data_IF_174274979963
#
_entry.id   IF_174274979963
#
_cell.length_a   1.000
_cell.length_b   1.000
_cell.length_c   1.000
_cell.angle_alpha   90.00
_cell.angle_beta   90.00
_cell.angle_gamma   90.00
#
_symmetry.space_group_name_H-M   'P 1'
#
loop_
_entity.id
_entity.type
_entity.pdbx_description
1 polymer ?
#
# COMPACT_ATOMS: atom_id res chain seq x y z
N UNK A 1 68.51 -30.26 -9.00
CA UNK A 1 67.58 -31.20 -9.01
C UNK A 1 66.67 -30.37 -9.92
N UNK A 2 66.53 -29.71 -10.84
CA UNK A 2 65.85 -30.29 -12.05
C UNK A 2 64.37 -30.50 -11.82
N UNK A 3 63.32 -29.95 -12.48
CA UNK A 3 63.09 -29.81 -14.00
C UNK A 3 61.60 -29.00 -13.85
N UNK A 4 62.29 -27.97 -15.30
CA UNK A 4 60.83 -27.83 -16.06
C UNK A 4 59.71 -26.91 -15.95
N UNK A 5 59.04 -26.15 -16.52
CA UNK A 5 59.10 -26.21 -18.06
C UNK A 5 57.39 -26.55 -18.73
N UNK A 6 56.47 -25.35 -18.65
CA UNK A 6 55.18 -25.56 -19.78
C UNK A 6 54.02 -24.73 -18.86
N UNK A 7 54.09 -23.24 -19.35
CA UNK A 7 53.10 -22.51 -20.99
C UNK A 7 51.71 -23.47 -21.25
N UNK A 8 50.65 -22.40 -21.57
CA UNK A 8 49.49 -22.14 -22.12
C UNK A 8 49.03 -21.12 -22.18
N UNK A 9 48.41 -20.13 -23.12
CA UNK A 9 48.24 -19.01 -23.31
C UNK A 9 46.48 -19.21 -23.73
N UNK A 10 45.72 -18.90 -23.36
CA UNK A 10 44.43 -18.18 -24.25
C UNK A 10 43.43 -17.43 -23.09
N UNK A 11 43.17 -16.04 -23.00
CA UNK A 11 43.01 -15.80 -24.57
C UNK A 11 41.27 -15.21 -24.34
N UNK A 12 40.51 -13.95 -23.72
CA UNK A 12 39.37 -13.86 -23.94
C UNK A 12 39.76 -12.34 -23.82
N UNK A 13 39.38 -11.23 -24.43
CA UNK A 13 39.29 -10.10 -24.76
C UNK A 13 38.10 -9.50 -25.04
N UNK A 14 37.06 -9.26 -23.78
CA UNK A 14 36.00 -8.96 -24.46
C UNK A 14 35.85 -7.37 -24.30
N UNK A 15 36.89 -6.76 -25.16
CA UNK A 15 36.32 -5.28 -25.16
C UNK A 15 34.48 -4.76 -26.50
N UNK A 16 33.63 -4.64 -24.94
CA UNK A 16 32.37 -4.56 -25.55
C UNK A 16 32.50 -2.86 -25.04
N UNK A 17 32.16 -1.68 -25.88
CA UNK A 17 32.08 -0.15 -25.28
C UNK A 17 30.73 -0.02 -25.25
N UNK A 18 30.45 0.53 -24.27
CA UNK A 18 28.96 1.57 -23.84
C UNK A 18 29.09 1.58 -22.27
N UNK A 19 28.48 3.18 -21.86
CA UNK A 19 28.85 3.49 -20.64
C UNK A 19 27.80 3.29 -19.56
N UNK A 20 27.80 3.52 -18.64
CA UNK A 20 27.14 3.82 -17.74
C UNK A 20 25.95 3.09 -16.94
N UNK A 21 25.75 2.79 -15.33
CA UNK A 21 26.74 2.34 -14.50
C UNK A 21 26.16 1.65 -13.22
N UNK A 22 27.13 0.55 -12.47
CA UNK A 22 26.70 0.41 -11.12
C UNK A 22 25.87 -1.34 -11.13
N UNK A 23 26.73 -2.15 -11.09
CA UNK A 23 27.77 -2.73 -10.49
C UNK A 23 27.00 -3.42 -8.58
N UNK A 24 26.61 -4.61 -9.22
CA UNK A 24 26.89 -5.89 -9.00
C UNK A 24 27.42 -6.42 -8.03
N UNK A 25 26.99 -7.48 -6.96
CA UNK A 25 27.55 -8.20 -5.60
C UNK A 25 28.57 -8.70 -5.21
N UNK A 26 28.71 -8.94 -4.35
CA UNK A 26 30.17 -9.63 -3.70
C UNK A 26 31.64 -9.54 -3.58
N UNK A 27 32.17 -8.51 -2.32
CA UNK A 27 33.11 -9.34 -1.72
C UNK A 27 32.94 -8.90 -0.06
N UNK A 28 33.58 -9.62 0.59
CA UNK A 28 33.43 -9.97 1.83
C UNK A 28 33.76 -8.73 2.54
N UNK A 29 33.86 -8.11 3.58
CA UNK A 29 34.13 -7.23 4.27
C UNK A 29 33.33 -7.02 5.98
N UNK A 30 34.33 -8.16 6.83
CA UNK A 30 34.52 -8.10 8.46
C UNK A 30 34.77 -7.29 9.10
N UNK A 31 35.06 -6.28 8.86
CA UNK A 31 35.78 -5.22 10.56
C UNK A 31 35.10 -3.93 10.26
N UNK A 32 34.17 -3.66 11.03
CA UNK A 32 34.04 -2.90 12.31
C UNK A 32 32.90 -2.80 12.88
N UNK A 33 33.02 -2.11 14.17
CA UNK A 33 32.01 -2.34 15.09
C UNK A 33 31.48 -0.91 14.99
N UNK A 34 30.01 -0.70 14.50
CA UNK A 34 29.51 0.47 14.55
C UNK A 34 28.20 0.60 13.35
N UNK A 35 27.07 -0.04 14.27
CA UNK A 35 25.54 0.43 13.97
C UNK A 35 24.85 0.85 12.96
N UNK A 36 24.28 -0.57 12.18
CA UNK A 36 23.45 0.15 11.23
C UNK A 36 22.62 1.32 10.42
N UNK A 37 23.02 0.80 9.03
CA UNK A 37 21.52 1.18 8.13
C UNK A 37 21.83 0.03 7.10
N UNK A 38 20.56 0.19 6.77
CA UNK A 38 19.64 0.81 5.87
C UNK A 38 18.21 0.61 5.70
N UNK A 39 17.33 1.74 6.13
CA UNK A 39 15.94 1.49 5.89
C UNK A 39 15.72 3.16 6.70
N UNK A 40 15.37 4.41 5.87
CA UNK A 40 14.98 5.67 6.87
C UNK A 40 13.78 5.89 5.52
N UNK A 41 13.48 5.75 4.76
CA UNK A 41 12.24 5.26 3.12
C UNK A 41 10.97 4.53 3.78
N UNK A 42 11.31 3.74 4.48
CA UNK A 42 10.65 2.26 4.70
C UNK A 42 10.02 2.47 6.23
N UNK A 43 11.18 2.94 7.10
CA UNK A 43 10.45 2.79 8.87
C UNK A 43 9.28 3.86 8.90
N UNK A 44 9.75 5.34 7.99
CA UNK A 44 8.68 6.35 8.15
C UNK A 44 7.49 6.01 7.58
N UNK A 45 7.11 5.32 7.01
CA UNK A 45 6.06 4.63 5.95
C UNK A 45 5.14 3.38 7.12
N UNK A 46 6.07 2.88 7.65
CA UNK A 46 5.50 1.81 8.30
C UNK A 46 5.43 2.49 9.74
N UNK A 47 6.09 3.53 10.20
CA UNK A 47 5.49 4.51 11.27
C UNK A 47 4.32 5.35 11.21
N UNK A 48 3.83 6.04 9.69
CA UNK A 48 2.69 6.53 10.18
C UNK A 48 1.40 5.20 9.54
N UNK A 49 1.60 4.35 9.04
CA UNK A 49 0.59 3.01 8.83
C UNK A 49 0.30 2.73 10.16
N UNK A 50 1.67 2.51 11.02
CA UNK A 50 1.02 1.71 12.39
C UNK A 50 0.65 3.19 13.13
N UNK A 51 0.80 4.61 12.93
CA UNK A 51 0.23 5.23 13.71
C UNK A 51 -1.17 5.48 13.34
N UNK A 52 -1.64 5.18 12.53
CA UNK A 52 -3.34 5.32 11.95
C UNK A 52 -3.82 3.83 12.74
N UNK A 53 -3.54 3.25 12.67
CA UNK A 53 -3.87 1.73 12.95
C UNK A 53 -3.66 1.74 14.17
N UNK A 54 -2.95 2.44 15.33
CA UNK A 54 -2.94 2.29 16.62
C UNK A 54 -3.85 3.55 17.44
N UNK A 55 -4.25 4.17 16.39
CA UNK A 55 -4.77 5.28 16.59
C UNK A 55 -6.63 5.02 16.64
N UNK A 56 -7.10 3.87 15.30
CA UNK A 56 -8.15 3.28 14.97
C UNK A 56 -8.37 2.48 15.82
N UNK A 57 -7.22 1.25 16.60
CA UNK A 57 -7.42 -0.04 17.84
C UNK A 57 -7.87 0.89 19.03
N UNK A 58 -6.92 2.03 19.43
CA UNK A 58 -6.90 2.77 20.39
C UNK A 58 -8.49 3.56 20.86
N UNK A 59 -9.01 4.14 19.45
CA UNK A 59 -9.92 4.72 19.74
C UNK A 59 -11.32 4.52 19.81
N UNK A 60 -11.24 3.21 18.93
CA UNK A 60 -12.37 2.44 18.60
C UNK A 60 -12.42 0.89 19.22
N UNK A 61 -11.17 0.69 19.63
CA UNK A 61 -11.27 -0.89 20.40
C UNK A 61 -11.22 -2.35 19.15
N UNK A 62 -11.06 -1.96 18.54
CA UNK A 62 -10.87 -2.87 17.03
C UNK A 62 -9.33 -3.15 17.16
N UNK A 63 -9.29 -4.52 16.26
CA UNK A 63 -8.12 -4.98 16.33
C UNK A 63 -7.05 -4.57 15.08
N UNK A 64 -5.93 -4.78 15.36
CA UNK A 64 -4.86 -4.20 13.93
C UNK A 64 -5.30 -4.73 12.59
N UNK A 65 -6.07 -5.69 12.20
CA UNK A 65 -6.07 -6.42 11.01
C UNK A 65 -7.32 -6.03 10.62
N UNK A 66 -8.33 -5.77 11.93
CA UNK A 66 -9.90 -4.65 11.47
C UNK A 66 -9.49 -3.40 11.12
N UNK A 67 -8.67 -2.94 11.61
CA UNK A 67 -7.78 -1.26 11.39
C UNK A 67 -7.30 -1.22 9.90
N UNK A 68 -6.45 -1.79 9.40
CA UNK A 68 -5.83 -2.04 8.25
C UNK A 68 -6.75 -2.63 7.15
N UNK A 69 -7.52 -3.59 7.52
CA UNK A 69 -8.70 -3.86 6.30
C UNK A 69 -10.06 -2.68 5.99
N UNK A 70 -10.53 -2.25 7.09
CA UNK A 70 -11.44 -1.20 7.20
C UNK A 70 -10.98 0.14 6.62
N UNK A 71 -9.17 0.54 6.98
CA UNK A 71 -8.91 1.08 6.42
C UNK A 71 -8.46 1.28 4.79
N UNK A 72 -8.05 0.16 4.34
CA UNK A 72 -8.12 -0.09 3.11
C UNK A 72 -9.44 -0.24 2.17
N UNK A 73 -10.16 -0.66 2.82
CA UNK A 73 -12.17 -0.71 1.87
C UNK A 73 -12.08 1.15 1.92
N UNK A 74 -11.33 1.87 2.99
CA UNK A 74 -12.16 3.14 2.56
C UNK A 74 -11.35 3.92 1.35
N UNK A 75 -9.47 3.29 1.28
CA UNK A 75 -8.89 3.89 0.44
C UNK A 75 -9.33 3.10 -1.15
N UNK A 76 -9.97 1.76 -0.94
CA UNK A 76 -10.12 0.97 -2.08
C UNK A 76 -11.35 1.53 -2.88
N UNK A 77 -12.39 2.15 -2.36
CA UNK A 77 -13.55 2.85 -2.45
C UNK A 77 -13.10 4.20 -3.15
N UNK A 78 -12.46 4.93 -2.35
CA UNK A 78 -11.79 6.24 -2.98
C UNK A 78 -11.11 5.87 -4.70
N UNK A 79 -10.34 4.93 -4.37
CA UNK A 79 -9.54 4.14 -5.84
C UNK A 79 -10.83 4.36 -6.76
N UNK A 80 -11.82 3.72 -6.45
CA UNK A 80 -12.85 3.68 -7.34
C UNK A 80 -13.77 5.08 -8.27
N UNK A 81 -13.68 6.00 -7.14
CA UNK A 81 -14.36 6.95 -7.40
C UNK A 81 -13.74 8.34 -7.75
N UNK A 82 -12.38 8.24 -7.27
CA UNK A 82 -11.48 9.49 -7.25
C UNK A 82 -10.92 9.31 -8.74
N UNK A 83 -11.07 11.08 -9.18
CA UNK A 83 -10.42 11.00 -10.42
C UNK A 83 -8.54 9.74 -10.32
N UNK A 84 -8.30 9.19 -11.45
CA UNK A 84 -6.87 8.49 -11.00
C UNK A 84 -6.13 9.31 -10.53
N UNK A 85 -5.67 10.41 -11.42
CA UNK A 85 -4.67 11.59 -10.78
C UNK A 85 -4.89 12.08 -9.45
N UNK A 86 -5.51 12.10 -8.89
CA UNK A 86 -6.15 12.56 -7.00
C UNK A 86 -5.50 11.18 -6.57
N UNK A 87 -6.16 10.31 -6.61
CA UNK A 87 -6.24 9.04 -6.04
C UNK A 87 -4.45 8.55 -6.17
N UNK A 88 -3.17 8.84 -7.63
CA UNK A 88 -2.23 8.88 -7.15
C UNK A 88 -1.30 9.65 -6.72
N UNK A 89 -1.58 11.03 -6.58
CA UNK A 89 -1.41 11.72 -5.36
C UNK A 89 -1.53 11.31 -3.91
N UNK A 90 -2.97 10.92 -3.65
CA UNK A 90 -3.17 10.52 -2.36
C UNK A 90 -2.23 9.51 -1.82
N UNK A 91 -2.03 8.11 -3.12
CA UNK A 91 -1.39 7.13 -2.88
C UNK A 91 0.26 7.60 -2.84
N UNK A 92 0.59 8.60 -3.39
CA UNK A 92 2.07 9.17 -2.87
C UNK A 92 2.29 9.83 -1.54
N UNK A 93 1.35 10.35 -1.04
CA UNK A 93 1.38 11.19 0.27
C UNK A 93 1.01 10.18 1.72
N UNK A 94 0.02 9.42 1.10
CA UNK A 94 -0.30 8.33 2.68
C UNK A 94 0.94 7.26 2.65
N UNK A 95 1.59 6.96 3.66
CA UNK A 95 2.22 6.04 3.33
C UNK A 95 2.23 4.67 3.75
N UNK A 96 2.14 3.69 3.42
CA UNK A 96 1.30 2.42 3.90
C UNK A 96 0.27 1.87 2.75
N UNK A 97 0.10 2.61 1.91
CA UNK A 97 -1.34 2.77 1.19
C UNK A 97 -1.56 1.32 0.32
N UNK A 98 -0.14 0.79 -0.30
CA UNK A 98 -0.25 -0.51 -0.67
C UNK A 98 -0.82 -1.59 0.47
N UNK A 99 -0.24 -1.46 1.63
CA UNK A 99 -0.53 -2.54 2.98
C UNK A 99 -1.97 -2.22 2.79
N UNK A 100 -2.72 -0.70 3.20
CA UNK A 100 -3.99 -1.00 3.10
C UNK A 100 -4.62 -1.65 2.24
N UNK A 101 -4.81 -0.86 0.80
CA UNK A 101 -5.54 -2.01 -0.26
C UNK A 101 -5.07 -3.41 -0.08
N UNK A 102 -3.72 -3.69 -0.01
CA UNK A 102 -3.73 -5.35 0.30
C UNK A 102 -4.06 -6.21 1.12
N UNK A 103 -4.79 -5.17 2.77
CA UNK A 103 -5.50 -6.10 4.02
C UNK A 103 -7.28 -5.86 3.55
N UNK A 104 -7.47 -5.34 2.43
CA UNK A 104 -8.84 -5.10 2.07
C UNK A 104 -9.09 -6.42 1.88
N UNK A 105 -10.91 -6.81 2.90
CA UNK A 105 -11.52 -8.64 2.87
C UNK A 105 -12.07 -8.67 0.95
N UNK A 106 -10.89 -9.23 0.08
CA UNK A 106 -11.87 -9.58 -0.98
C UNK A 106 -12.86 -10.71 -0.76
N UNK A 107 -13.95 -10.63 -1.00
CA UNK A 107 -14.75 -11.95 -1.46
C UNK A 107 -14.20 -12.60 -2.38
N UNK A 108 -14.31 -13.95 -2.34
CA UNK A 108 -12.96 -14.77 -3.70
C UNK A 108 -14.26 -14.54 -4.74
N UNK A 109 -13.50 -14.28 -5.59
CA UNK A 109 -13.65 -13.69 -7.10
C UNK A 109 -15.15 -14.33 -7.90
N UNK A 110 -15.72 -15.32 -7.33
CA UNK A 110 -17.02 -16.20 -7.47
C UNK A 110 -18.52 -15.01 -7.74
N UNK A 111 -18.27 -14.35 -6.72
CA UNK A 111 -19.25 -13.47 -6.80
C UNK A 111 -19.02 -12.43 -6.97
N UNK A 112 -18.42 -11.21 -7.62
CA UNK A 112 -17.89 -10.25 -8.52
C UNK A 112 -18.26 -10.95 -10.08
N UNK A 113 -18.38 -11.86 -10.22
CA UNK A 113 -18.81 -11.90 -11.86
C UNK A 113 -19.81 -12.01 -12.32
N UNK A 114 -21.08 -12.28 -11.05
CA UNK A 114 -22.39 -12.34 -11.23
C UNK A 114 -22.83 -10.66 -10.95
N UNK A 115 -22.05 -9.96 -9.77
CA UNK A 115 -22.45 -8.65 -9.72
C UNK A 115 -21.84 -7.73 -11.03
N UNK A 116 -21.00 -8.03 -12.15
CA UNK A 116 -20.98 -7.11 -13.15
C UNK A 116 -21.69 -7.74 -14.30
N UNK A 117 -23.08 -8.07 -14.04
CA UNK A 117 -24.01 -8.21 -14.83
C UNK A 117 -25.17 -7.41 -14.48
N UNK A 118 -24.77 -7.43 -13.06
CA UNK A 118 -25.81 -6.21 -12.38
C UNK A 118 -25.67 -4.90 -13.07
N UNK A 119 -24.30 -4.57 -12.94
CA UNK A 119 -23.84 -3.03 -12.82
C UNK A 119 -24.21 -2.53 -14.14
N UNK A 120 -24.55 -3.36 -15.02
CA UNK A 120 -24.89 -2.53 -16.46
C UNK A 120 -26.35 -2.37 -16.27
N UNK A 121 -27.18 -2.20 -15.20
CA UNK A 121 -28.42 -2.09 -15.20
C UNK A 121 -28.50 -0.32 -13.94
N UNK A 122 -27.42 -0.34 -13.21
CA UNK A 122 -27.51 0.36 -11.44
C UNK A 122 -26.89 1.45 -11.68
N UNK A 123 -26.68 2.36 -12.50
CA UNK A 123 -25.96 3.48 -12.15
C UNK A 123 -26.20 4.36 -11.63
N UNK A 124 -27.64 4.41 -11.08
CA UNK A 124 -27.97 4.96 -9.83
C UNK A 124 -27.73 4.50 -8.12
N UNK A 125 -26.96 3.71 -8.24
CA UNK A 125 -26.42 3.22 -7.10
C UNK A 125 -25.23 3.79 -6.31
N UNK A 126 -24.75 5.16 -6.88
CA UNK A 126 -23.77 5.59 -6.70
C UNK A 126 -23.40 5.37 -5.26
N UNK A 127 -23.96 6.35 -4.32
CA UNK A 127 -23.79 6.70 -3.35
C UNK A 127 -24.01 5.21 -1.72
N UNK A 128 -25.36 4.68 -2.53
CA UNK A 128 -26.12 3.50 -1.72
C UNK A 128 -25.02 2.15 -2.21
N UNK A 129 -24.07 2.25 -3.20
CA UNK A 129 -23.15 0.69 -3.30
C UNK A 129 -21.67 1.55 -2.82
N UNK A 130 -21.40 3.04 -2.31
CA UNK A 130 -20.41 3.23 -1.59
C UNK A 130 -20.99 2.18 -0.30
N UNK A 131 -21.78 2.87 0.57
CA UNK A 131 -21.85 2.38 2.27
C UNK A 131 -22.60 0.64 1.57
N UNK A 132 -22.51 -0.08 0.48
CA UNK A 132 -22.82 -1.27 0.92
C UNK A 132 -21.61 -1.57 0.66
N UNK A 133 -20.68 -1.45 -0.15
CA UNK A 133 -19.17 -2.11 -0.29
C UNK A 133 -18.63 -2.02 1.13
N UNK A 134 -18.71 -0.77 1.74
CA UNK A 134 -18.07 -0.31 3.12
C UNK A 134 -18.68 -1.00 4.10
N UNK A 135 -19.74 -1.62 4.33
CA UNK A 135 -20.86 -2.85 5.35
C UNK A 135 -20.34 -4.11 4.69
N UNK A 136 -20.11 -4.20 3.87
CA UNK A 136 -19.71 -5.70 3.21
C UNK A 136 -18.31 -6.12 3.58
N UNK A 137 -17.42 -5.15 3.62
CA UNK A 137 -16.34 -5.03 3.61
C UNK A 137 -15.93 -5.35 5.80
N UNK A 138 -16.39 -4.40 5.99
CA UNK A 138 -16.68 -3.86 7.75
C UNK A 138 -17.06 -5.50 7.93
N UNK A 139 -18.52 -5.96 7.49
CA UNK A 139 -18.75 -7.40 7.51
C UNK A 139 -17.90 -8.47 7.64
N UNK A 140 -17.54 -8.65 6.98
CA UNK A 140 -16.64 -9.52 6.43
C UNK A 140 -15.25 -9.87 7.29
N UNK A 141 -14.96 -8.55 8.38
CA UNK A 141 -13.72 -8.85 8.76
C UNK A 141 -14.78 -8.23 10.70
N UNK A 142 -15.51 -8.94 10.63
CA UNK A 142 -16.62 -9.29 11.61
C UNK A 142 -16.76 -7.95 12.30
N UNK A 143 -16.71 -6.68 11.65
CA UNK A 143 -17.17 -5.31 12.32
C UNK A 143 -18.53 -5.17 12.22
N UNK A 144 -18.92 -3.98 13.08
CA UNK A 144 -20.38 -3.81 12.61
C UNK A 144 -19.98 -2.47 11.83
N UNK A 145 -21.30 -2.20 10.92
CA UNK A 145 -21.32 -1.77 10.23
C UNK A 145 -21.23 0.41 10.50
N UNK A 146 -22.06 0.56 11.90
CA UNK A 146 -21.80 1.85 12.69
C UNK A 146 -20.55 2.07 12.96
N UNK A 147 -19.65 0.91 13.25
CA UNK A 147 -18.05 1.63 13.09
C UNK A 147 -17.56 2.65 11.63
N UNK A 148 -17.93 2.12 10.55
CA UNK A 148 -17.52 3.07 9.39
C UNK A 148 -18.00 4.55 9.52
N UNK A 149 -19.12 4.92 10.25
CA UNK A 149 -19.20 6.42 10.65
C UNK A 149 -17.91 7.16 11.72
N UNK A 150 -17.06 5.87 12.03
CA UNK A 150 -16.30 6.60 13.10
C UNK A 150 -15.12 6.51 12.53
N UNK A 151 -15.13 5.69 11.80
CA UNK A 151 -13.59 5.02 11.16
C UNK A 151 -13.15 6.46 9.42
N UNK A 152 -14.26 7.05 9.21
CA UNK A 152 -14.36 7.71 8.43
C UNK A 152 -13.85 8.81 8.40
N UNK A 153 -13.83 9.68 9.59
CA UNK A 153 -13.54 10.86 10.13
C UNK A 153 -12.28 10.54 10.54
N UNK A 154 -11.70 9.43 11.35
CA UNK A 154 -10.28 9.02 11.93
C UNK A 154 -9.72 9.44 10.42
N UNK A 155 -9.89 8.70 9.35
CA UNK A 155 -8.94 8.17 8.12
C UNK A 155 -8.95 9.93 7.40
N UNK A 156 -10.22 10.46 7.35
CA UNK A 156 -10.30 11.74 6.80
C UNK A 156 -9.34 12.66 7.22
N UNK A 157 -9.15 13.27 8.79
CA UNK A 157 -7.94 13.42 9.42
C UNK A 157 -6.08 13.27 9.39
N UNK A 158 -6.30 12.00 9.14
CA UNK A 158 -4.87 11.25 8.85
C UNK A 158 -4.16 11.78 7.36
N UNK A 159 -5.52 11.75 6.06
CA UNK A 159 -5.30 12.08 5.38
C UNK A 159 -5.07 13.60 5.08
N UNK A 160 -5.80 14.24 5.83
CA UNK A 160 -5.47 15.65 5.98
C UNK A 160 -4.45 16.09 6.89
N UNK A 161 -4.02 15.29 7.68
CA UNK A 161 -2.27 15.47 8.02
C UNK A 161 -1.14 15.39 7.16
N UNK A 162 -1.48 14.21 5.93
CA UNK A 162 -0.53 13.84 5.19
C UNK A 162 -0.23 14.81 3.85
N UNK A 163 -1.66 14.84 3.96
CA UNK A 163 -1.66 15.35 2.28
C UNK A 163 -2.53 17.11 2.39
N UNK A 164 -3.19 17.16 3.13
CA UNK A 164 -3.75 18.40 3.18
C UNK A 164 -4.98 18.29 3.47
N UNK A 165 -5.76 19.77 3.32
CA UNK A 165 -7.64 19.59 3.46
C UNK A 165 -8.14 19.59 2.03
N UNK A 166 -7.05 19.75 0.77
CA UNK A 166 -7.43 19.64 -0.33
C UNK A 166 -7.92 18.13 -0.99
N UNK A 167 -6.72 17.11 -0.39
CA UNK A 167 -6.72 15.68 -0.63
C UNK A 167 -7.99 15.31 0.26
N UNK A 168 -8.02 15.97 1.54
CA UNK A 168 -9.06 15.42 2.67
C UNK A 168 -10.52 15.42 1.90
N UNK A 169 -10.78 16.67 1.43
CA UNK A 169 -12.23 16.98 0.68
C UNK A 169 -12.51 16.43 -0.48
N UNK A 170 -11.53 15.74 -1.17
CA UNK A 170 -11.50 15.23 -2.54
C UNK A 170 -11.99 13.63 -2.21
N UNK A 171 -11.49 13.15 -1.04
CA UNK A 171 -11.38 11.74 -0.16
C UNK A 171 -12.91 11.77 0.18
N UNK A 172 -13.37 12.66 0.99
CA UNK A 172 -14.55 12.76 1.23
C UNK A 172 -15.71 13.43 0.28
N UNK A 173 -15.38 13.97 -0.71
CA UNK A 173 -16.68 13.83 -1.93
C UNK A 173 -16.66 12.37 -2.68
N UNK A 174 -15.79 11.53 -2.56
CA UNK A 174 -15.36 10.00 -3.43
C UNK A 174 -16.34 9.17 -2.30
N UNK A 175 -16.51 9.46 -0.87
CA UNK A 175 -16.75 8.59 0.12
C UNK A 175 -18.63 9.01 0.25
N UNK A 176 -19.36 10.26 0.02
CA UNK A 176 -20.40 10.73 0.15
C UNK A 176 -21.08 10.97 -1.38
#
# INVERSE_FOLDING_TARGET
>A
MKYVMSSTLAGAVILAAGCAPAQQQTSQNWAWSGQQAPAVQQVAAASSEMDLVNVLVNQLGVNSQQAMGGVGSIFSLAQQRMNPGDFTQLSGSVPGMNQYLSAVPRPSSSRVLLGSAADSMGDQAGGLGNLAALSGSFQSLGMNTSMIGRFVPVVLQYVQGQSGPAMMSLLQGALY
#
